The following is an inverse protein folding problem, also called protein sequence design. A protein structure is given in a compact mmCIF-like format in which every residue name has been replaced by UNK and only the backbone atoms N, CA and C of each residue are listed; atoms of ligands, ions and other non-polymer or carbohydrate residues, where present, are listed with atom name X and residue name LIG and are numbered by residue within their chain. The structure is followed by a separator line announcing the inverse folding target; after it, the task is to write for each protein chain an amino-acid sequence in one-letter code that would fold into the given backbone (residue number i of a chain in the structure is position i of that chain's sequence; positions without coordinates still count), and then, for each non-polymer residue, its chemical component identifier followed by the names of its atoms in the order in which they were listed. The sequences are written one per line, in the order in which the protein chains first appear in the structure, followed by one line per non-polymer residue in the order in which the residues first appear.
data_IF_655293533495
#
_entry.id   IF_655293533495
#
_cell.length_a   1.000
_cell.length_b   1.000
_cell.length_c   1.000
_cell.angle_alpha   90.00
_cell.angle_beta   90.00
_cell.angle_gamma   90.00
#
_symmetry.space_group_name_H-M   'P 1'
#
loop_
_entity.id
_entity.type
_entity.pdbx_description
1 polymer ?
#
# COMPACT_ATOMS: atom_id res chain seq x y z
N UNK A 1 18.53 2.31 -15.62
CA UNK A 1 17.61 3.00 -15.11
C UNK A 1 18.15 4.38 -13.68
N UNK A 2 18.50 3.58 -12.83
CA UNK A 2 18.96 3.96 -11.73
C UNK A 2 19.83 5.42 -11.94
N UNK A 3 20.77 4.92 -12.89
CA UNK A 3 21.95 5.66 -13.39
C UNK A 3 21.20 7.05 -13.98
N UNK A 4 20.37 7.13 -14.56
CA UNK A 4 19.46 8.33 -15.44
C UNK A 4 18.79 9.26 -13.80
N UNK A 5 18.26 8.34 -13.00
CA UNK A 5 17.98 9.21 -11.75
C UNK A 5 18.50 9.74 -10.71
N UNK A 6 19.99 9.16 -10.62
CA UNK A 6 21.18 9.88 -9.93
C UNK A 6 22.08 11.25 -10.91
N UNK A 7 22.06 11.36 -11.92
CA UNK A 7 22.17 12.30 -13.09
C UNK A 7 21.94 13.40 -13.12
N UNK A 8 20.06 13.36 -13.35
CA UNK A 8 19.14 14.42 -12.59
C UNK A 8 19.67 15.10 -11.60
N UNK A 9 19.79 16.69 -11.50
CA UNK A 9 20.15 17.29 -10.33
C UNK A 9 19.17 17.32 -9.31
N UNK A 10 17.64 17.03 -10.08
CA UNK A 10 16.62 18.12 -9.52
C UNK A 10 16.47 16.90 -8.71
N UNK A 11 16.68 15.31 -9.16
CA UNK A 11 15.78 13.95 -8.43
C UNK A 11 16.98 14.18 -6.78
N UNK A 12 16.20 14.32 -5.50
CA UNK A 12 16.73 13.94 -4.61
C UNK A 12 16.30 12.80 -4.20
N UNK A 13 17.47 12.37 -3.47
CA UNK A 13 17.21 10.79 -2.32
C UNK A 13 16.23 10.92 -1.41
N UNK A 14 16.38 11.46 -0.97
CA UNK A 14 14.42 11.94 0.19
C UNK A 14 12.78 11.78 -1.01
N UNK A 15 13.56 11.86 -2.17
CA UNK A 15 12.29 11.77 -3.01
C UNK A 15 11.27 10.35 -2.93
N UNK A 16 10.39 10.41 -2.99
CA UNK A 16 9.62 9.00 -2.62
C UNK A 16 9.71 8.59 -4.38
N UNK A 17 9.38 7.13 -4.26
CA UNK A 17 9.30 6.62 -5.66
C UNK A 17 7.98 5.84 -5.80
N UNK A 18 7.51 6.12 -7.42
CA UNK A 18 6.26 5.26 -7.03
C UNK A 18 5.94 4.99 -8.38
N UNK A 19 5.37 3.94 -9.05
CA UNK A 19 5.44 3.15 -10.23
C UNK A 19 3.84 3.25 -10.44
N UNK A 20 3.80 3.09 -11.88
CA UNK A 20 2.17 2.49 -12.00
C UNK A 20 1.97 2.05 -13.55
N UNK A 21 1.40 1.32 -13.46
CA UNK A 21 0.68 0.66 -14.62
C UNK A 21 0.15 1.35 -15.67
N UNK A 22 0.95 1.35 -17.46
CA UNK A 22 0.48 2.50 -18.23
C UNK A 22 1.55 3.54 -18.28
N UNK A 23 1.60 4.83 -18.73
CA UNK A 23 1.98 6.05 -18.66
C UNK A 23 1.77 6.51 -17.34
N UNK A 24 3.19 7.09 -16.65
CA UNK A 24 3.38 8.44 -15.87
C UNK A 24 2.45 9.63 -16.37
N UNK A 25 2.70 10.03 -17.51
CA UNK A 25 2.08 11.30 -17.96
C UNK A 25 0.30 11.26 -17.43
N UNK A 26 -0.34 10.05 -18.20
CA UNK A 26 -1.85 9.57 -17.64
C UNK A 26 -1.96 9.78 -16.04
N UNK A 27 -0.95 9.54 -15.51
CA UNK A 27 -0.97 9.41 -13.65
C UNK A 27 -1.10 10.96 -13.22
N UNK A 28 -0.09 11.51 -14.06
CA UNK A 28 0.29 12.46 -13.73
C UNK A 28 -1.03 14.02 -13.85
N UNK A 29 -1.89 13.42 -14.40
CA UNK A 29 -3.11 14.13 -15.54
C UNK A 29 -4.21 13.78 -14.72
N UNK A 30 -4.26 12.76 -13.26
CA UNK A 30 -5.24 13.19 -12.81
C UNK A 30 -5.56 14.24 -11.64
N UNK A 31 -7.00 14.08 -11.72
CA UNK A 31 -7.89 15.32 -11.13
C UNK A 31 -7.63 15.14 -9.91
N UNK A 32 -7.35 15.95 -8.73
CA UNK A 32 -6.94 15.54 -7.27
C UNK A 32 -8.61 15.75 -6.64
N UNK A 33 -8.56 15.17 -5.70
CA UNK A 33 -10.20 14.54 -5.08
C UNK A 33 -10.33 15.38 -3.78
N UNK A 34 -9.31 15.28 -3.45
CA UNK A 34 -9.52 16.30 -1.58
C UNK A 34 -9.19 17.60 -1.49
N UNK A 35 -7.54 17.34 -2.40
CA UNK A 35 -6.57 18.23 -1.89
C UNK A 35 -6.95 19.19 -2.73
N UNK A 36 -6.10 20.84 -2.87
CA UNK A 36 -5.60 21.69 -4.39
C UNK A 36 -4.81 21.09 -5.10
N UNK A 37 -4.14 20.17 -5.12
CA UNK A 37 -3.07 20.08 -5.91
C UNK A 37 -3.20 18.09 -5.97
N UNK A 38 -2.52 17.75 -7.18
CA UNK A 38 -2.66 16.17 -7.41
C UNK A 38 -1.27 15.97 -5.99
N UNK A 39 -0.18 16.26 -5.93
CA UNK A 39 1.31 16.18 -5.26
C UNK A 39 0.78 16.51 -4.07
N UNK A 40 0.52 17.28 -3.72
CA UNK A 40 -0.60 17.56 -2.03
C UNK A 40 -0.98 15.95 -1.93
N UNK A 41 -2.17 15.73 -2.67
CA UNK A 41 -2.88 14.56 -2.53
C UNK A 41 -2.01 12.94 -2.07
N UNK A 42 -1.39 13.10 -3.54
CA UNK A 42 -0.12 11.69 -3.30
C UNK A 42 0.86 12.01 -2.18
N UNK A 43 0.83 13.25 -1.21
CA UNK A 43 1.68 13.26 -0.61
C UNK A 43 0.91 12.67 1.03
N UNK A 44 0.06 12.93 0.62
CA UNK A 44 -1.10 12.88 1.76
C UNK A 44 -1.30 11.16 2.35
N UNK A 45 -1.58 10.73 0.84
CA UNK A 45 -1.79 9.68 1.01
C UNK A 45 -0.49 8.53 1.02
N UNK A 46 0.87 9.25 1.04
CA UNK A 46 1.90 8.11 1.45
C UNK A 46 2.12 8.73 2.80
N UNK A 47 1.93 9.73 3.77
CA UNK A 47 1.88 9.92 4.96
C UNK A 47 0.83 8.94 5.57
N UNK A 48 -0.34 8.65 5.23
CA UNK A 48 -1.65 8.46 5.60
C UNK A 48 -1.12 6.97 5.19
N UNK A 49 -0.05 6.52 5.09
CA UNK A 49 0.33 4.91 4.34
C UNK A 49 0.37 3.84 5.83
N UNK A 50 0.91 4.48 7.08
CA UNK A 50 1.11 4.20 8.35
C UNK A 50 -0.43 3.64 8.74
N UNK A 51 -1.83 4.40 8.48
CA UNK A 51 -2.55 4.00 8.87
C UNK A 51 -3.55 2.51 8.34
N UNK A 52 -3.28 2.64 7.29
CA UNK A 52 -3.93 1.39 6.49
C UNK A 52 -3.30 0.25 5.74
N UNK A 53 -1.68 0.75 6.21
CA UNK A 53 -0.82 -0.31 5.93
C UNK A 53 -0.89 -1.23 4.34
N UNK A 54 -2.03 -0.54 3.24
CA UNK A 54 -1.87 -1.33 1.93
C UNK A 54 -0.79 -0.97 0.62
N UNK A 55 -0.23 0.22 1.89
CA UNK A 55 0.89 1.22 0.60
C UNK A 55 2.05 1.00 1.11
N UNK A 56 3.26 0.56 0.36
CA UNK A 56 4.74 1.18 1.13
C UNK A 56 5.33 1.72 0.27
N UNK A 57 5.39 3.51 0.50
CA UNK A 57 6.14 4.40 -0.44
C UNK A 57 7.77 4.47 0.19
N UNK A 58 8.53 3.78 -0.76
CA UNK A 58 9.91 3.91 0.03
C UNK A 58 10.95 5.56 -0.27
N UNK A 59 11.35 6.00 -0.25
CA UNK A 59 12.36 7.37 -0.32
C UNK A 59 13.25 6.32 -1.48
N UNK A 60 13.62 7.38 -2.49
CA UNK A 60 14.74 6.66 -3.50
C UNK A 60 16.21 6.30 -2.99
N UNK A 61 16.37 6.92 -1.74
CA UNK A 61 17.50 6.27 -1.15
C UNK A 61 17.25 4.92 -0.63
N UNK A 62 16.18 4.56 -0.11
CA UNK A 62 16.23 3.19 0.71
C UNK A 62 15.77 2.17 -0.52
N UNK A 63 14.94 2.62 -1.52
CA UNK A 63 14.82 1.69 -2.98
C UNK A 63 16.80 1.43 -3.03
N UNK A 64 17.72 2.43 -3.64
CA UNK A 64 18.81 2.18 -3.95
C UNK A 64 19.69 1.58 -2.75
N UNK A 65 19.30 1.51 -1.71
CA UNK A 65 20.44 0.76 -0.67
C UNK A 65 20.09 -1.01 -1.09
N UNK A 66 18.49 -1.33 -0.93
CA UNK A 66 17.69 -2.54 -1.41
C UNK A 66 18.00 -2.98 -2.70
N UNK A 67 18.56 -2.49 -3.66
CA UNK A 67 18.71 -2.77 -4.79
C UNK A 67 20.02 -3.07 -4.75
N UNK A 68 20.67 -2.53 -4.02
CA UNK A 68 22.65 -2.83 -4.32
C UNK A 68 22.52 -4.11 -2.79
N UNK A 69 21.88 -4.62 -2.27
CA UNK A 69 21.79 -5.62 -1.21
C UNK A 69 21.37 -6.97 -2.22
N UNK A 70 22.17 -7.97 -2.33
CA UNK A 70 21.99 -9.01 -3.23
C UNK A 70 20.73 -9.83 -2.52
N UNK A 71 20.36 -10.09 -0.80
CA UNK A 71 19.36 -10.58 -0.11
C UNK A 71 18.21 -9.88 -0.14
N UNK A 72 18.30 -8.99 -0.98
CA UNK A 72 16.91 -8.01 -0.75
C UNK A 72 16.65 -7.56 -2.06
N UNK A 73 15.42 -7.58 -2.68
CA UNK A 73 14.72 -7.21 -3.63
C UNK A 73 13.76 -5.98 -3.45
N UNK A 74 14.31 -4.82 -4.26
CA UNK A 74 13.72 -3.40 -4.17
C UNK A 74 12.08 -3.18 -4.34
N UNK A 75 11.33 -2.65 -3.93
CA UNK A 75 10.02 -2.48 -3.95
C UNK A 75 9.80 -0.76 -4.06
N UNK A 76 8.56 -0.89 -4.79
CA UNK A 76 8.37 0.80 -4.83
C UNK A 76 6.66 0.94 -4.24
N UNK A 77 6.41 1.79 -4.58
CA UNK A 77 4.86 2.49 -3.92
C UNK A 77 4.24 2.28 -5.43
N UNK A 78 2.83 1.68 -5.50
CA UNK A 78 2.04 1.56 -6.72
C UNK A 78 0.83 2.42 -6.37
N UNK A 79 0.93 3.29 -7.68
CA UNK A 79 -0.16 3.92 -8.10
C UNK A 79 -1.19 3.69 -9.35
N UNK A 80 -2.33 3.54 -8.81
CA UNK A 80 -3.23 3.01 -9.62
C UNK A 80 -4.47 3.89 -9.28
N UNK A 81 -5.36 4.19 -10.08
CA UNK A 81 -6.55 4.52 -10.87
C UNK A 81 -7.72 4.15 -10.34
N UNK A 82 -8.18 4.77 -9.45
CA UNK A 82 -9.94 4.62 -9.09
C UNK A 82 -10.66 5.21 -10.20
N UNK A 83 -11.60 4.53 -10.37
CA UNK A 83 -12.22 5.04 -11.25
C UNK A 83 -13.96 4.94 -10.66
N UNK A 84 -14.76 5.28 -10.31
CA UNK A 84 -15.87 5.52 -9.38
C UNK A 84 -16.84 6.14 -10.14
N UNK A 85 -17.90 5.90 -9.69
CA UNK A 85 -19.49 6.98 -10.40
C UNK A 85 -19.45 7.73 -8.88
N UNK A 86 -19.44 8.90 -8.67
CA UNK A 86 -20.62 9.50 -7.83
C UNK A 86 -21.68 9.67 -8.37
N UNK A 87 -22.63 9.51 -6.99
CA UNK A 87 -24.09 9.72 -7.45
C UNK A 87 -24.44 11.04 -7.41
N UNK A 88 -23.95 11.36 -8.58
CA UNK A 88 -24.87 12.66 -8.48
C UNK A 88 -26.21 13.14 -9.05
N UNK A 89 -27.08 13.26 -8.37
CA UNK A 89 -28.56 14.31 -8.61
C UNK A 89 -29.36 13.59 -9.70
N UNK A 90 -30.82 13.35 -9.73
CA UNK A 90 -31.44 12.43 -10.55
C UNK A 90 -31.19 13.29 -12.45
N UNK A 91 -30.76 14.21 -12.52
CA UNK A 91 -30.72 14.91 -14.02
C UNK A 91 -29.93 15.58 -14.19
N UNK A 92 -28.54 15.15 -13.81
CA UNK A 92 -26.99 15.19 -14.47
C UNK A 92 -26.65 14.03 -15.02
N UNK A 93 -25.79 14.42 -16.63
CA UNK A 93 -25.16 13.03 -16.77
C UNK A 93 -24.22 12.40 -15.83
N UNK A 94 -24.00 11.13 -15.78
CA UNK A 94 -22.98 10.55 -15.24
C UNK A 94 -21.56 10.50 -15.32
N UNK A 95 -21.18 11.70 -14.42
CA UNK A 95 -19.74 11.75 -14.82
C UNK A 95 -19.26 10.64 -13.92
N UNK A 96 -18.10 10.29 -14.31
CA UNK A 96 -17.05 9.51 -13.70
C UNK A 96 -15.93 9.98 -13.21
N UNK A 97 -15.77 9.99 -12.40
CA UNK A 97 -14.56 10.54 -11.30
C UNK A 97 -13.66 9.81 -11.45
N UNK A 98 -12.04 10.17 -11.48
CA UNK A 98 -11.08 9.28 -11.91
C UNK A 98 -9.94 9.94 -10.54
N UNK A 99 -9.76 9.23 -9.78
CA UNK A 99 -9.06 9.52 -8.29
C UNK A 99 -7.45 8.98 -8.53
N UNK A 100 -6.31 9.05 -7.92
CA UNK A 100 -5.31 8.46 -7.86
C UNK A 100 -5.42 7.81 -6.37
N UNK A 101 -5.00 6.51 -6.08
CA UNK A 101 -4.87 6.06 -5.46
C UNK A 101 -3.42 5.31 -4.68
N UNK A 102 -2.63 5.45 -3.88
CA UNK A 102 -1.65 4.34 -3.61
C UNK A 102 -2.09 2.99 -2.83
N UNK A 103 -1.82 2.13 -3.28
CA UNK A 103 -2.00 0.61 -2.97
C UNK A 103 -1.29 -0.36 -3.86
N UNK A 104 -0.74 -1.33 -2.90
CA UNK A 104 0.20 -2.31 -3.23
C UNK A 104 1.59 -1.99 -3.80
N UNK A 105 2.41 -2.67 -4.34
CA UNK A 105 3.90 -2.50 -4.13
C UNK A 105 4.19 -2.96 -5.90
N UNK A 106 5.48 -2.18 -6.70
CA UNK A 106 6.09 -2.63 -7.91
C UNK A 106 6.98 -3.72 -7.11
N UNK A 107 7.18 -4.88 -7.69
CA UNK A 107 8.46 -5.39 -7.23
C UNK A 107 9.43 -5.68 -8.04
N UNK A 108 10.57 -5.41 -7.99
CA UNK A 108 12.10 -5.46 -8.95
C UNK A 108 12.94 -6.33 -8.48
N UNK A 109 13.14 -7.20 -9.29
CA UNK A 109 14.43 -8.08 -9.65
C UNK A 109 14.84 -7.83 -11.16
N UNK A 110 16.07 -7.99 -10.76
CA UNK A 110 17.67 -7.99 -12.16
C UNK A 110 17.43 -6.54 -12.73
N UNK A 111 17.03 -5.69 -12.10
CA UNK A 111 16.45 -4.13 -12.90
C UNK A 111 15.36 -4.16 -13.48
N UNK A 112 14.41 -4.93 -13.36
CA UNK A 112 13.10 -5.26 -13.80
C UNK A 112 12.05 -5.25 -13.12
N UNK A 113 10.61 -4.30 -13.04
CA UNK A 113 9.55 -5.19 -12.89
C UNK A 113 9.27 -6.28 -12.75
N UNK A 114 9.09 -6.90 -11.93
CA UNK A 114 8.67 -8.21 -12.41
C UNK A 114 7.49 -8.92 -11.66
N UNK A 115 6.80 -7.86 -11.34
CA UNK A 115 5.17 -8.28 -10.93
C UNK A 115 4.86 -6.68 -9.45
N UNK A 116 3.55 -7.20 -8.66
CA UNK A 116 2.93 -6.19 -8.38
C UNK A 116 2.70 -7.26 -7.17
N UNK A 117 2.48 -6.90 -5.66
CA UNK A 117 1.95 -6.85 -4.85
C UNK A 117 0.73 -5.88 -4.78
N UNK A 118 -0.57 -6.79 -4.42
CA UNK A 118 -2.12 -6.51 -4.18
C UNK A 118 -1.55 -5.26 -2.73
N UNK A 119 -2.82 -4.64 -1.88
CA UNK A 119 -2.97 -4.08 -0.92
C UNK A 119 -2.78 -5.48 0.07
N UNK A 120 -3.31 -6.55 0.46
CA UNK A 120 -3.33 -7.35 1.73
C UNK A 120 -1.94 -7.90 1.66
N UNK A 121 -1.41 -8.62 0.16
CA UNK A 121 -0.20 -8.73 0.24
C UNK A 121 1.01 -7.80 0.79
N UNK A 122 0.87 -6.36 0.43
CA UNK A 122 1.39 -5.38 0.77
C UNK A 122 1.43 -5.13 2.61
N UNK A 123 0.59 -5.22 2.97
CA UNK A 123 0.09 -5.32 4.54
C UNK A 123 1.21 -6.46 5.21
N UNK A 124 1.18 -7.79 4.80
CA UNK A 124 1.79 -8.85 5.14
C UNK A 124 3.64 -8.33 4.81
N UNK A 125 4.22 -7.87 4.07
CA UNK A 125 5.34 -7.31 3.32
C UNK A 125 5.53 -6.44 4.36
N UNK A 126 5.15 -5.40 4.84
CA UNK A 126 5.42 -4.12 5.79
C UNK A 126 5.31 -5.19 7.13
N UNK A 127 4.74 -5.55 7.52
CA UNK A 127 4.83 -6.58 9.08
C UNK A 127 6.01 -6.98 8.70
N UNK A 128 6.94 -7.97 8.24
CA UNK A 128 8.18 -8.55 8.13
C UNK A 128 9.15 -7.78 7.72
N UNK A 129 8.93 -6.47 7.32
CA UNK A 129 10.10 -5.21 6.91
C UNK A 129 10.32 -4.47 8.42
N UNK A 130 9.07 -4.42 9.61
CA UNK A 130 9.27 -3.61 10.86
C UNK A 130 8.45 -2.80 10.22
N UNK A 131 7.98 -2.09 9.67
CA UNK A 131 6.91 -1.21 9.18
C UNK A 131 5.63 -1.48 8.68
N UNK A 132 4.77 -2.06 9.28
CA UNK A 132 3.34 -2.49 9.67
C UNK A 132 2.80 -1.63 10.13
N UNK A 133 1.79 -0.67 9.85
CA UNK A 133 0.99 -0.29 10.90
C UNK A 133 -0.22 -0.83 10.98
N UNK A 134 -1.31 0.04 11.36
CA UNK A 134 -3.04 -0.26 11.22
C UNK A 134 -3.32 -1.29 9.94
N UNK A 135 -4.19 -2.33 10.08
CA UNK A 135 -5.05 -2.78 9.41
C UNK A 135 -6.06 -3.26 9.39
N UNK A 136 -7.32 -2.80 8.35
CA UNK A 136 -8.46 -3.64 8.86
C UNK A 136 -8.75 -5.25 8.12
N UNK A 137 -9.41 -5.84 8.28
CA UNK A 137 -9.64 -6.82 8.47
C UNK A 137 -11.40 -7.06 8.23
N UNK A 138 -11.69 -7.71 7.04
CA UNK A 138 -13.28 -7.95 6.73
C UNK A 138 -13.20 -9.72 6.55
N UNK A 139 -13.64 -10.26 7.98
CA UNK A 139 -13.86 -11.57 8.26
C UNK A 139 -15.59 -11.92 8.28
N UNK A 140 -15.84 -13.17 7.98
CA UNK A 140 -17.24 -13.69 7.90
C UNK A 140 -17.43 -13.84 9.51
N UNK A 141 -18.22 -13.61 9.76
CA UNK A 141 -18.94 -14.07 11.52
C UNK A 141 -20.03 -14.23 10.89
N UNK A 142 -20.59 -15.59 11.33
CA UNK A 142 -21.78 -16.15 11.10
C UNK A 142 -22.76 -15.87 9.89
N UNK A 143 -23.71 -15.23 9.54
CA UNK A 143 -24.36 -15.04 8.38
C UNK A 143 -23.37 -13.51 7.69
N UNK A 144 -23.34 -12.82 8.66
CA UNK A 144 -22.48 -11.73 8.21
C UNK A 144 -21.11 -11.29 8.38
N UNK A 145 -21.06 -9.92 8.08
CA UNK A 145 -19.19 -9.67 8.00
C UNK A 145 -18.91 -8.76 9.07
N UNK A 146 -17.82 -9.30 9.60
CA UNK A 146 -17.23 -7.58 10.42
C UNK A 146 -15.96 -7.46 10.00
N UNK A 147 -15.71 -5.99 10.33
CA UNK A 147 -14.67 -5.17 9.98
C UNK A 147 -13.80 -5.06 11.41
N UNK A 148 -12.86 -5.66 11.37
CA UNK A 148 -11.92 -5.84 12.37
C UNK A 148 -10.85 -4.71 12.00
N UNK A 149 -10.33 -3.56 13.37
CA UNK A 149 -8.79 -2.86 13.41
C UNK A 149 -7.93 -3.35 14.00
N UNK A 150 -7.02 -4.20 13.60
CA UNK A 150 -5.87 -4.13 14.19
C UNK A 150 -5.00 -3.35 14.49
N UNK A 151 -4.55 -3.21 15.26
CA UNK A 151 -3.48 -2.36 15.58
C UNK A 151 -2.33 -3.22 16.27
N UNK A 152 -0.91 -3.46 15.71
CA UNK A 152 0.06 -4.08 15.85
C UNK A 152 0.88 -3.93 17.29
N UNK A 153 0.96 -5.25 18.11
CA UNK A 153 2.09 -5.29 19.19
C UNK A 153 3.62 -5.61 18.51
N UNK A 154 3.66 -6.12 18.15
CA UNK A 154 4.83 -6.88 17.31
C UNK A 154 4.84 -7.74 16.87
N UNK A 155 5.50 -7.91 15.19
CA UNK A 155 5.83 -8.41 14.48
C UNK A 155 7.61 -8.97 14.38
N UNK A 156 7.82 -10.71 14.85
CA UNK A 156 9.12 -11.16 15.24
C UNK A 156 9.58 -12.21 14.14
N UNK A 157 10.19 -11.77 13.37
CA UNK A 157 10.70 -12.71 12.49
C UNK A 157 12.28 -13.57 12.62
N UNK A 158 11.97 -14.57 12.59
CA UNK A 158 13.12 -15.50 13.31
C UNK A 158 13.51 -16.53 12.48
N UNK A 159 14.98 -16.51 11.77
CA UNK A 159 15.35 -17.52 10.96
C UNK A 159 15.66 -19.11 11.94
N UNK A 160 15.30 -19.76 11.05
CA UNK A 160 15.37 -21.55 12.03
C UNK A 160 17.04 -21.98 11.53
N UNK A 161 17.75 -21.93 11.96
CA UNK A 161 18.92 -22.27 12.01
C UNK A 161 19.35 -23.86 11.55
N UNK A 162 19.85 -24.10 10.82
CA UNK A 162 19.73 -25.47 10.12
C UNK A 162 18.85 -25.63 9.16
N UNK A 163 17.78 -25.43 8.70
CA UNK A 163 17.06 -25.28 7.99
C UNK A 163 17.44 -25.58 6.69
N UNK A 164 17.18 -26.41 5.63
CA UNK A 164 17.01 -26.62 4.21
C UNK A 164 15.88 -27.24 3.78
N UNK A 165 15.10 -26.42 3.23
CA UNK A 165 15.41 -24.27 2.87
C UNK A 165 15.30 -23.86 3.57
N UNK A 166 15.77 -22.87 3.81
CA UNK A 166 15.81 -21.75 4.84
C UNK A 166 14.41 -21.99 5.18
N UNK A 167 14.06 -21.16 6.54
CA UNK A 167 12.75 -21.28 7.07
C UNK A 167 12.90 -20.14 8.13
N UNK A 168 11.67 -19.65 7.95
CA UNK A 168 11.36 -18.06 9.03
C UNK A 168 10.28 -18.66 9.67
N UNK A 169 10.16 -18.44 11.80
CA UNK A 169 9.13 -18.36 12.10
C UNK A 169 8.99 -16.92 11.97
N UNK A 170 7.59 -16.35 11.45
CA UNK A 170 6.92 -15.33 11.81
C UNK A 170 6.07 -15.32 13.06
N UNK A 171 5.95 -14.18 14.05
CA UNK A 171 4.98 -14.48 14.96
C UNK A 171 4.30 -12.89 15.01
N UNK A 172 3.53 -12.69 14.70
CA UNK A 172 2.54 -11.64 15.01
C UNK A 172 1.90 -11.56 15.93
N UNK A 173 1.61 -9.93 16.90
CA UNK A 173 0.83 -10.25 17.80
C UNK A 173 0.02 -8.76 18.30
N UNK A 174 -1.42 -8.69 17.79
CA UNK A 174 -1.94 -7.70 17.37
C UNK A 174 -2.95 -7.29 18.39
N UNK A 175 -3.88 -5.90 18.81
CA UNK A 175 -4.76 -6.07 19.76
C UNK A 175 -5.86 -5.76 18.47
N UNK A 176 -6.94 -6.33 18.61
CA UNK A 176 -8.36 -6.03 17.91
C UNK A 176 -9.43 -5.17 18.20
N UNK A 177 -10.22 -4.17 17.53
CA UNK A 177 -10.94 -3.19 17.71
C UNK A 177 -12.17 -3.71 16.73
N UNK A 178 -13.37 -4.49 17.00
CA UNK A 178 -14.57 -4.52 16.12
C UNK A 178 -15.37 -2.94 16.00
N UNK A 179 -14.95 -3.10 14.75
CA UNK A 179 -15.58 -1.71 14.33
C UNK A 179 -17.15 -1.80 13.51
N UNK A 180 -17.25 -2.67 12.75
CA UNK A 180 -18.57 -3.11 11.86
C UNK A 180 -19.29 -4.34 11.90
N UNK A 181 -20.57 -4.32 11.99
CA UNK A 181 -21.53 -5.72 12.22
C UNK A 181 -22.77 -5.40 10.97
N UNK A 182 -22.29 -6.47 9.86
CA UNK A 182 -23.50 -6.39 8.63
C UNK A 182 -24.42 -7.13 8.78
N UNK A 183 -24.86 -7.66 9.59
CA UNK A 183 -25.58 -8.23 10.10
C UNK A 183 -27.06 -7.53 10.83
N UNK A 184 -28.33 -8.03 10.50
CA UNK A 184 -29.83 -7.46 10.76
C UNK A 184 -29.61 -7.64 12.91
N UNK A 185 -29.55 -6.42 13.18
CA UNK A 185 -29.71 -6.25 14.82
C UNK A 185 -30.88 -6.34 14.81
N UNK A 186 -31.27 -7.52 15.72
CA UNK A 186 -32.35 -8.15 16.36
C UNK A 186 -32.86 -7.12 17.55
N UNK A 187 -33.60 -6.30 17.47
CA UNK A 187 -34.44 -5.77 18.66
C UNK A 187 -34.87 -6.51 19.71
N UNK A 188 -34.63 -6.52 20.82
CA UNK A 188 -34.78 -7.38 21.60
C UNK A 188 -35.96 -6.21 22.14
N UNK A 189 -36.87 -7.03 22.23
CA UNK A 189 -38.61 -6.69 22.47
C UNK A 189 -38.91 -6.73 23.69
#
# INVERSE_FOLDING_TARGET
MLDFLFRAQEIRLTSYLLVCQGTAREKMLLAPEISGTLDEELRGLIEMQGEWSKAYTPRLLEFCANYSDSGIQPVAGRIIKLTYRTPVQPDSNEQQTKTAIIEGLAVFRDDQLRGWLTGTETIGFRYLIGKGGTMVLVVPWHAAKISIELSPESCNLQYIAGSNPPRFKVSLAAIGQVMDYTGDILEIT
#
